data_IF_610814927934
#
_entry.id   IF_610814927934
#
_cell.length_a   1.000
_cell.length_b   1.000
_cell.length_c   1.000
_cell.angle_alpha   90.00
_cell.angle_beta   90.00
_cell.angle_gamma   90.00
#
_symmetry.space_group_name_H-M   'P 1'
#
loop_
_entity.id
_entity.type
_entity.pdbx_description
1 polymer ?
#
# COMPACT_ATOMS: atom_id res chain seq x y z
N UNK A 1 -18.82 24.79 -0.35
CA UNK A 1 -18.69 23.78 -1.28
C UNK A 1 -17.23 23.28 -0.12
N UNK A 2 -17.37 21.96 0.70
CA UNK A 2 -16.10 21.57 0.84
C UNK A 2 -15.21 20.68 -0.05
N UNK A 3 -14.19 21.26 -0.17
CA UNK A 3 -13.16 20.47 -0.59
C UNK A 3 -13.15 19.23 0.39
N UNK A 4 -13.02 18.08 0.06
CA UNK A 4 -13.32 16.97 0.86
C UNK A 4 -12.00 16.94 1.74
N UNK A 5 -11.50 17.11 3.00
CA UNK A 5 -10.84 16.59 3.80
C UNK A 5 -9.51 15.46 3.43
N UNK A 6 -9.92 14.98 2.78
CA UNK A 6 -9.81 13.78 2.35
C UNK A 6 -8.51 13.70 1.34
N UNK A 7 -8.29 15.14 0.48
CA UNK A 7 -7.75 15.52 -0.91
C UNK A 7 -6.08 15.54 -0.29
N UNK A 8 -5.95 15.65 1.08
CA UNK A 8 -4.47 16.04 1.33
C UNK A 8 -3.97 15.21 2.34
N UNK A 9 -4.29 13.83 1.86
CA UNK A 9 -3.53 12.84 3.27
C UNK A 9 -2.78 11.71 2.37
N UNK A 10 -2.50 11.82 1.14
CA UNK A 10 -2.12 10.80 0.08
C UNK A 10 -0.47 11.22 -0.35
N UNK A 11 -0.16 12.25 -0.19
CA UNK A 11 1.45 13.07 -0.61
C UNK A 11 2.69 12.54 -0.18
N UNK A 12 2.62 11.08 -0.05
CA UNK A 12 4.10 11.03 0.27
C UNK A 12 4.64 9.25 0.39
N UNK A 13 3.43 8.46 -0.60
CA UNK A 13 3.99 7.52 -1.01
C UNK A 13 4.84 6.75 -1.60
N UNK A 14 5.79 6.21 -1.42
CA UNK A 14 6.74 5.37 -2.72
C UNK A 14 6.18 4.44 -3.22
N UNK A 15 6.33 4.43 -4.39
CA UNK A 15 5.71 3.72 -5.30
C UNK A 15 6.74 3.42 -6.56
N UNK A 16 5.90 1.98 -7.36
CA UNK A 16 6.97 1.47 -8.79
C UNK A 16 5.83 1.20 -9.39
N UNK A 17 6.05 1.60 -10.92
CA UNK A 17 5.03 1.08 -11.85
C UNK A 17 5.19 -0.10 -12.41
N UNK A 18 4.42 -0.77 -12.52
CA UNK A 18 4.74 -2.18 -12.89
C UNK A 18 5.02 -2.50 -14.47
N UNK A 19 5.73 -3.12 -14.99
CA UNK A 19 7.10 -3.53 -15.98
C UNK A 19 5.70 -3.67 -17.09
N UNK A 20 4.92 -3.91 -16.56
CA UNK A 20 3.83 -4.63 -17.79
C UNK A 20 2.71 -3.17 -18.24
N UNK A 21 3.21 -2.00 -17.49
CA UNK A 21 2.16 -0.72 -18.07
C UNK A 21 2.64 -0.67 -19.06
N UNK A 22 1.43 -0.12 -19.83
CA UNK A 22 1.66 0.80 -21.23
C UNK A 22 2.92 2.03 -20.97
N UNK A 23 3.91 2.27 -22.32
CA UNK A 23 4.85 2.93 -22.22
C UNK A 23 5.04 4.41 -21.98
N UNK A 24 3.66 4.68 -21.75
CA UNK A 24 3.35 6.57 -21.37
C UNK A 24 3.37 6.24 -19.86
N UNK A 25 2.91 5.76 -19.04
CA UNK A 25 3.17 5.68 -17.75
C UNK A 25 4.42 5.05 -16.87
N UNK A 26 5.76 5.14 -17.82
CA UNK A 26 7.24 4.59 -17.49
C UNK A 26 7.01 3.37 -16.49
N UNK A 27 7.02 2.32 -17.39
CA UNK A 27 7.00 0.64 -16.49
C UNK A 27 8.23 1.21 -16.04
N UNK A 28 8.65 0.27 -14.73
CA UNK A 28 9.73 0.34 -14.00
C UNK A 28 9.90 1.48 -13.27
N UNK A 29 9.81 1.99 -13.46
CA UNK A 29 10.20 3.29 -12.71
C UNK A 29 9.59 3.40 -11.53
N UNK A 30 10.28 4.52 -10.36
CA UNK A 30 9.73 4.45 -9.00
C UNK A 30 9.57 6.26 -8.64
N UNK A 31 8.93 6.29 -7.97
CA UNK A 31 8.40 7.67 -7.46
C UNK A 31 7.16 7.81 -6.58
N UNK A 32 7.24 9.54 -5.83
CA UNK A 32 6.27 9.33 -4.79
C UNK A 32 4.94 9.98 -5.23
N UNK A 33 3.86 9.84 -4.70
CA UNK A 33 2.60 9.73 -4.99
C UNK A 33 2.41 11.63 -4.57
N UNK A 34 1.87 11.83 -5.75
CA UNK A 34 1.93 13.54 -5.28
C UNK A 34 0.36 14.12 -5.02
N UNK A 35 -0.29 13.04 -6.17
CA UNK A 35 -1.87 13.41 -6.38
C UNK A 35 -2.70 12.20 -6.21
N UNK A 36 -3.43 12.25 -5.54
CA UNK A 36 -4.92 10.33 -5.92
C UNK A 36 -6.03 11.33 -6.34
N UNK A 37 -6.85 10.93 -7.62
CA UNK A 37 -7.78 11.05 -7.96
C UNK A 37 -8.89 9.53 -7.99
N UNK A 38 -10.15 9.99 -7.75
CA UNK A 38 -11.00 8.87 -7.63
C UNK A 38 -12.05 9.38 -8.77
N UNK A 39 -11.89 7.81 -9.83
CA UNK A 39 -12.99 7.90 -11.10
C UNK A 39 -14.38 7.90 -10.90
N UNK A 40 -15.58 9.06 -10.75
CA UNK A 40 -16.63 8.88 -10.25
C UNK A 40 -17.40 8.80 -11.39
N UNK A 41 -16.86 9.11 -12.61
CA UNK A 41 -17.98 9.87 -13.54
C UNK A 41 -16.91 9.42 -15.12
N UNK A 42 -17.67 9.63 -16.46
CA UNK A 42 -17.48 9.10 -17.62
C UNK A 42 -16.47 10.39 -17.99
N UNK A 43 -16.91 11.53 -17.79
CA UNK A 43 -15.86 13.03 -18.08
C UNK A 43 -14.27 12.98 -17.28
N UNK A 44 -13.79 12.49 -15.83
CA UNK A 44 -13.52 12.32 -15.74
C UNK A 44 -12.51 10.95 -16.28
N UNK A 45 -13.02 9.66 -16.12
CA UNK A 45 -12.51 8.31 -16.92
C UNK A 45 -11.51 8.87 -18.04
N UNK A 46 -12.37 9.63 -19.10
CA UNK A 46 -11.61 9.91 -20.45
C UNK A 46 -10.49 10.83 -20.29
N UNK A 47 -10.55 11.28 -19.50
CA UNK A 47 -9.07 12.80 -19.22
C UNK A 47 -8.26 12.10 -18.92
N UNK A 48 -8.33 10.68 -18.08
CA UNK A 48 -6.90 10.05 -17.36
C UNK A 48 -6.53 8.56 -18.20
N UNK A 49 -7.55 8.63 -19.24
CA UNK A 49 -7.75 7.00 -19.83
C UNK A 49 -7.69 5.90 -18.60
N UNK A 50 -8.72 5.91 -17.98
CA UNK A 50 -8.47 5.04 -16.91
C UNK A 50 -10.34 4.50 -16.50
N UNK A 51 -10.80 3.61 -16.12
CA UNK A 51 -11.69 2.99 -16.07
C UNK A 51 -12.52 3.23 -14.67
N UNK A 52 -13.82 3.60 -14.87
CA UNK A 52 -15.05 4.05 -13.99
C UNK A 52 -14.34 3.30 -12.75
N UNK A 53 -14.82 4.05 -11.23
CA UNK A 53 -14.69 3.65 -10.09
C UNK A 53 -13.59 2.84 -9.73
N UNK A 54 -12.24 3.60 -10.12
CA UNK A 54 -10.92 3.45 -9.75
C UNK A 54 -10.19 4.41 -9.62
N UNK A 55 -8.85 4.66 -8.92
CA UNK A 55 -7.87 5.35 -8.50
C UNK A 55 -6.94 5.66 -9.49
N UNK A 56 -6.83 7.07 -9.97
CA UNK A 56 -5.69 7.51 -10.63
C UNK A 56 -4.96 8.29 -9.78
N UNK A 57 -3.48 8.21 -10.35
CA UNK A 57 -1.96 9.03 -9.31
C UNK A 57 -1.31 9.43 -10.02
N UNK A 58 -0.96 10.80 -9.65
CA UNK A 58 -0.04 11.37 -10.12
C UNK A 58 1.28 10.88 -9.24
N UNK A 59 2.46 10.23 -10.02
CA UNK A 59 3.61 10.07 -9.19
C UNK A 59 4.62 10.93 -9.47
N UNK A 60 5.57 11.68 -8.57
CA UNK A 60 6.89 12.66 -9.14
C UNK A 60 8.03 11.52 -9.50
N UNK A 61 8.36 11.06 -10.69
CA UNK A 61 9.24 9.89 -10.37
C UNK A 61 11.04 10.45 -9.99
N UNK A 62 12.12 10.00 -10.32
CA UNK A 62 13.22 9.96 -9.36
C UNK A 62 13.89 11.23 -10.58
N UNK A 63 13.59 11.41 -11.56
CA UNK A 63 13.89 12.00 -12.46
C UNK A 63 13.22 13.62 -12.45
N UNK A 64 12.12 13.80 -11.34
CA UNK A 64 11.25 14.57 -11.39
C UNK A 64 9.91 14.60 -12.43
N UNK A 65 10.18 14.05 -13.50
CA UNK A 65 8.77 13.72 -14.46
C UNK A 65 7.87 13.20 -13.50
N UNK A 66 6.60 14.07 -13.78
CA UNK A 66 5.52 13.81 -13.56
C UNK A 66 4.35 12.28 -14.18
N UNK A 67 4.51 11.24 -13.95
CA UNK A 67 3.56 10.09 -14.36
C UNK A 67 2.24 10.17 -13.81
N UNK A 68 1.14 10.58 -14.99
CA UNK A 68 -0.37 10.07 -14.38
C UNK A 68 -0.71 8.29 -14.21
N UNK A 69 -0.73 8.03 -13.87
CA UNK A 69 -1.13 5.87 -13.58
C UNK A 69 -2.09 5.31 -12.81
N UNK A 70 -3.05 4.91 -13.93
CA UNK A 70 -3.82 4.44 -13.31
C UNK A 70 -3.37 2.98 -12.04
N UNK A 71 -4.25 2.80 -11.12
CA UNK A 71 -3.77 2.07 -9.63
C UNK A 71 -3.69 0.59 -10.40
N UNK A 72 -4.11 0.09 -11.05
CA UNK A 72 -3.44 -1.28 -11.41
C UNK A 72 -2.52 -1.70 -12.13
N UNK A 73 -1.71 -0.39 -12.41
CA UNK A 73 -0.53 -0.27 -12.34
C UNK A 73 0.88 0.27 -11.63
N UNK A 74 0.19 0.34 -10.30
CA UNK A 74 0.72 0.74 -9.33
C UNK A 74 1.26 -0.30 -8.56
N UNK A 75 2.40 -0.64 -8.55
CA UNK A 75 3.04 -1.50 -7.44
C UNK A 75 3.56 -1.05 -6.29
N UNK A 76 2.52 -1.20 -5.26
CA UNK A 76 3.49 -0.94 -4.27
C UNK A 76 3.67 -2.02 -3.39
N UNK A 77 5.26 -2.08 -2.85
CA UNK A 77 6.17 -3.14 -2.75
C UNK A 77 5.65 -3.30 -1.24
N UNK A 78 4.68 -4.16 -1.47
CA UNK A 78 4.17 -4.91 0.08
C UNK A 78 4.60 -6.60 -0.10
N UNK A 79 5.42 -6.89 0.63
CA UNK A 79 5.89 -8.26 1.09
C UNK A 79 5.04 -9.06 1.12
N UNK A 80 3.95 -9.23 1.69
CA UNK A 80 2.70 -10.23 2.19
C UNK A 80 1.48 -9.36 1.47
N UNK A 81 1.00 -10.79 0.65
CA UNK A 81 -0.32 -10.74 0.11
C UNK A 81 -1.59 -11.21 0.95
N UNK A 82 -2.92 -10.45 0.71
CA UNK A 82 -4.03 -11.65 1.36
C UNK A 82 -3.87 -12.73 1.12
N UNK A 83 -4.34 -13.79 2.40
CA UNK A 83 -4.56 -14.90 2.06
C UNK A 83 -3.24 -15.96 2.32
N UNK A 84 -1.65 -14.98 2.13
CA UNK A 84 -0.68 -15.96 2.61
C UNK A 84 -0.28 -15.59 4.20
N UNK A 85 -0.05 -16.90 4.60
CA UNK A 85 0.17 -17.74 6.00
C UNK A 85 1.31 -16.64 6.74
N UNK A 86 1.86 -16.32 7.54
CA UNK A 86 2.98 -15.93 7.56
C UNK A 86 3.07 -16.03 9.57
N UNK A 87 4.50 -16.23 9.88
CA UNK A 87 5.16 -15.87 11.22
C UNK A 87 5.31 -14.54 11.71
N UNK A 88 4.77 -14.36 13.40
CA UNK A 88 5.30 -13.17 13.42
C UNK A 88 6.54 -13.32 14.17
N UNK A 89 7.97 -12.52 13.69
CA UNK A 89 8.77 -12.43 14.44
C UNK A 89 9.42 -12.47 15.51
N UNK A 90 10.18 -13.34 16.32
CA UNK A 90 10.33 -13.26 17.58
C UNK A 90 10.38 -12.11 18.26
N UNK A 91 11.13 -10.88 17.12
CA UNK A 91 11.24 -9.55 17.56
C UNK A 91 10.67 -8.74 17.86
N UNK A 92 9.40 -9.08 17.57
CA UNK A 92 7.72 -8.31 17.62
C UNK A 92 7.60 -7.95 19.11
N UNK A 93 7.09 -6.69 19.71
CA UNK A 93 6.02 -6.61 20.77
C UNK A 93 4.94 -7.69 20.77
N UNK A 94 5.29 -8.29 22.21
CA UNK A 94 4.54 -8.79 22.77
C UNK A 94 2.27 -9.01 22.64
N UNK A 95 2.30 -7.34 22.15
CA UNK A 95 1.12 -7.42 22.01
C UNK A 95 0.75 -7.66 20.59
N UNK A 96 1.93 -8.03 19.88
CA UNK A 96 1.87 -9.35 18.63
C UNK A 96 1.74 -10.50 18.29
N UNK A 97 2.27 -11.35 19.93
CA UNK A 97 2.28 -12.56 20.00
C UNK A 97 3.26 -13.34 18.81
N UNK A 98 4.31 -13.29 19.55
CA UNK A 98 5.92 -13.20 18.18
C UNK A 98 5.77 -14.72 18.79
N UNK A 99 6.40 -15.19 17.51
CA UNK A 99 6.17 -16.58 17.40
C UNK A 99 5.09 -17.35 16.69
N UNK A 100 4.10 -16.60 17.09
CA UNK A 100 2.26 -17.31 16.46
C UNK A 100 2.42 -17.52 15.00
N UNK A 101 1.35 -18.06 14.42
CA UNK A 101 1.16 -18.00 13.39
C UNK A 101 -0.09 -17.11 12.80
N UNK A 102 -0.66 -16.74 11.54
CA UNK A 102 -1.21 -15.91 11.30
C UNK A 102 -1.46 -15.89 9.86
N UNK A 103 -3.05 -15.31 9.31
CA UNK A 103 -3.35 -15.46 7.92
C UNK A 103 -3.38 -13.85 7.10
N UNK A 104 -2.36 -13.43 6.70
CA UNK A 104 -3.07 -11.64 6.11
C UNK A 104 -4.07 -11.79 5.67
N UNK A 105 -5.14 -11.16 6.21
CA UNK A 105 -6.79 -10.78 5.94
C UNK A 105 -6.94 -9.45 5.43
N UNK A 106 -6.13 -8.47 5.60
CA UNK A 106 -6.22 -7.10 5.11
C UNK A 106 -4.57 -6.20 5.33
N UNK A 107 -4.46 -4.91 4.54
CA UNK A 107 -3.95 -4.77 3.91
C UNK A 107 -3.79 -3.15 4.27
N UNK A 108 -2.61 -2.26 5.26
CA UNK A 108 -2.89 -0.65 5.17
C UNK A 108 -1.55 -0.31 5.28
N UNK A 109 -1.55 1.30 4.32
CA UNK A 109 -0.40 2.08 3.88
C UNK A 109 -0.44 2.70 5.10
N UNK A 110 1.12 2.70 5.98
CA UNK A 110 0.86 3.79 6.98
C UNK A 110 1.09 5.32 6.19
N UNK A 111 0.34 6.32 6.16
CA UNK A 111 -0.27 7.47 5.11
C UNK A 111 0.31 8.76 6.49
N UNK A 112 0.04 8.60 7.37
CA UNK A 112 0.05 9.89 8.44
C UNK A 112 1.11 9.09 9.65
N UNK A 113 1.24 10.25 10.34
CA UNK A 113 2.35 10.22 12.02
C UNK A 113 1.41 9.95 12.89
N UNK A 114 -0.08 10.15 12.58
CA UNK A 114 -1.05 9.23 13.88
C UNK A 114 -1.00 7.79 14.02
N UNK A 115 -1.05 7.57 12.61
CA UNK A 115 -0.65 5.80 11.75
C UNK A 115 1.22 5.43 12.59
N UNK A 116 1.85 6.28 12.02
CA UNK A 116 3.23 6.24 12.16
C UNK A 116 3.53 6.00 13.63
N UNK A 117 2.90 6.96 14.90
CA UNK A 117 3.29 6.97 16.22
C UNK A 117 2.76 5.88 16.49
N UNK A 118 1.28 5.41 16.20
CA UNK A 118 0.60 3.94 16.78
C UNK A 118 1.09 2.43 16.82
N UNK A 119 1.79 2.53 15.37
CA UNK A 119 2.92 1.53 14.82
C UNK A 119 3.99 0.98 15.32
N UNK A 120 4.19 2.29 15.74
CA UNK A 120 5.98 3.05 15.57
C UNK A 120 7.01 2.50 14.30
N UNK A 121 6.45 3.02 13.10
CA UNK A 121 6.41 2.99 11.56
C UNK A 121 6.44 3.97 10.98
N UNK A 122 7.26 3.93 10.02
CA UNK A 122 7.82 4.92 9.24
C UNK A 122 6.36 4.98 7.73
N UNK A 123 6.09 6.33 7.44
CA UNK A 123 5.12 6.79 6.99
C UNK A 123 5.74 5.99 5.46
N UNK A 124 4.89 5.63 4.64
CA UNK A 124 5.49 4.63 3.27
C UNK A 124 5.22 3.19 3.67
N UNK A 125 5.18 2.88 5.02
CA UNK A 125 5.48 1.56 5.17
C UNK A 125 3.86 0.47 5.23
N UNK A 126 3.94 -0.53 5.62
CA UNK A 126 2.59 -1.17 5.60
C UNK A 126 2.56 -1.75 6.95
N UNK A 127 1.58 -1.79 7.37
CA UNK A 127 0.70 -2.59 8.17
C UNK A 127 -0.13 -3.60 7.44
N UNK A 128 -0.17 -4.80 8.48
CA UNK A 128 -1.06 -5.73 7.98
C UNK A 128 -2.13 -6.69 9.17
N UNK A 129 -3.56 -6.20 8.51
CA UNK A 129 -4.60 -7.26 9.92
C UNK A 129 -4.33 -8.44 9.32
N UNK A 130 -3.61 -9.43 10.47
CA UNK A 130 -3.68 -10.71 10.48
C UNK A 130 -4.54 -11.32 11.17
N UNK A 131 -4.98 -12.15 10.88
CA UNK A 131 -5.56 -13.06 11.55
C UNK A 131 -5.26 -14.58 12.13
N UNK A 132 -5.51 -14.50 13.58
CA UNK A 132 -4.93 -15.49 14.23
C UNK A 132 -5.66 -17.12 14.29
N UNK A 133 -5.11 -17.77 14.48
CA UNK A 133 -5.86 -19.43 14.25
C UNK A 133 -7.36 -19.23 15.44
N UNK A 134 -7.03 -18.57 16.59
CA UNK A 134 -8.02 -18.48 17.53
C UNK A 134 -8.95 -17.58 17.07
N UNK A 135 -8.91 -17.64 15.66
CA UNK A 135 -10.17 -16.55 15.05
C UNK A 135 -9.68 -15.06 15.55
N UNK A 136 -9.06 -14.33 16.04
CA UNK A 136 -8.95 -13.33 16.67
C UNK A 136 -7.99 -12.18 15.31
N UNK A 137 -8.27 -11.01 15.37
CA UNK A 137 -6.90 -10.26 14.42
C UNK A 137 -6.25 -9.07 14.95
N UNK A 138 -5.33 -8.51 14.84
CA UNK A 138 -4.42 -7.58 14.95
C UNK A 138 -3.77 -7.03 13.85
N UNK A 139 -3.71 -5.39 13.69
CA UNK A 139 -2.57 -5.08 12.99
C UNK A 139 -1.41 -4.75 13.21
N UNK A 140 -0.52 -5.30 11.97
CA UNK A 140 0.87 -5.57 12.87
C UNK A 140 1.71 -4.57 11.53
N UNK A 141 2.67 -3.48 11.99
CA UNK A 141 3.78 -3.78 10.98
C UNK A 141 4.28 -4.68 10.26
N UNK A 142 4.71 -4.07 8.66
CA UNK A 142 5.19 -5.44 7.54
C UNK A 142 6.69 -5.61 8.50
N UNK A 143 7.73 -4.82 9.14
CA UNK A 143 9.11 -5.52 9.59
C UNK A 143 9.15 -6.45 10.53
N UNK A 144 7.63 -6.79 11.04
CA UNK A 144 7.22 -7.76 12.10
C UNK A 144 6.67 -9.08 11.70
N UNK A 145 6.94 -9.42 9.85
CA UNK A 145 6.28 -10.19 9.46
C UNK A 145 7.07 -10.87 9.23
N UNK A 146 7.55 -12.25 9.13
CA UNK A 146 8.14 -13.42 8.18
C UNK A 146 7.10 -14.24 7.38
N UNK A 147 7.17 -14.72 6.12
CA UNK A 147 6.81 -15.77 5.52
C UNK A 147 6.84 -16.67 5.76
N UNK A 148 5.66 -17.66 6.03
CA UNK A 148 6.05 -18.87 6.10
C UNK A 148 6.59 -19.64 5.22
N UNK A 149 7.56 -19.89 5.24
CA UNK A 149 8.93 -20.71 4.01
C UNK A 149 8.62 -22.23 4.70
N UNK A 150 8.21 -22.88 4.19
CA UNK A 150 7.94 -24.26 4.55
C UNK A 150 9.48 -24.59 4.15
N UNK A 151 10.09 -25.11 4.38
CA UNK A 151 11.58 -25.41 3.83
C UNK A 151 11.74 -26.44 3.59
N UNK A 152 11.66 -27.00 2.50
CA UNK A 152 11.78 -27.57 1.50
C UNK A 152 13.39 -28.09 1.53
#
# INVERSE_FOLDING_TARGET
MNTPRESLYWQTAEVRIDNNAPSEYHPGCSGFITTTNYIDCEEISRAYNADIDTFVYTIRLTDNTLATVPEKYILRDNTFTRGVSIIISHDAPEIYRPGEYGAVVGMTLVTNEIRALKYNATIGTWTYLVEYIDGTDCEIPERYLVLDLEEN
#
